data_IF_238113277214
#
_entry.id   IF_238113277214
#
_cell.length_a   1.000
_cell.length_b   1.000
_cell.length_c   1.000
_cell.angle_alpha   90.00
_cell.angle_beta   90.00
_cell.angle_gamma   90.00
#
_symmetry.space_group_name_H-M   'P 1'
#
loop_
_entity.id
_entity.type
_entity.pdbx_description
1 polymer ?
#
# COMPACT_ATOMS: atom_id res chain seq x y z
N UNK A 1 -11.72 -3.65 9.47
CA UNK A 1 -10.34 -3.49 9.63
C UNK A 1 -10.23 -2.09 9.62
N UNK A 2 -9.64 -1.43 10.72
CA UNK A 2 -9.60 0.01 10.32
C UNK A 2 -8.09 0.80 9.69
N UNK A 3 -7.04 -0.40 9.60
CA UNK A 3 -6.19 0.40 8.93
C UNK A 3 -5.72 -1.25 8.21
N UNK A 4 -5.85 -1.14 6.97
CA UNK A 4 -5.32 -2.26 6.05
C UNK A 4 -4.07 -2.25 5.62
N UNK A 5 -3.50 -0.97 5.52
CA UNK A 5 -2.05 -1.06 4.72
C UNK A 5 -1.55 -0.13 5.37
N UNK A 6 -0.35 0.94 5.71
CA UNK A 6 0.49 1.85 6.17
C UNK A 6 1.37 1.97 4.87
N UNK A 7 1.72 3.47 4.75
CA UNK A 7 2.64 3.99 3.88
C UNK A 7 3.33 4.88 4.53
N UNK A 8 4.74 4.35 4.34
CA UNK A 8 5.91 5.01 4.90
C UNK A 8 6.78 5.88 3.98
N UNK A 9 6.83 7.14 4.62
CA UNK A 9 8.05 7.42 3.22
C UNK A 9 9.52 8.15 4.80
N UNK A 10 10.52 7.04 4.41
CA UNK A 10 11.77 7.00 5.34
C UNK A 10 12.93 7.81 4.47
N UNK A 11 13.58 8.93 5.26
CA UNK A 11 14.49 9.44 4.84
C UNK A 11 15.65 8.18 4.51
N UNK A 12 16.08 8.72 3.35
CA UNK A 12 17.08 7.08 2.64
C UNK A 12 18.76 7.31 3.60
N UNK A 13 19.06 7.84 3.93
CA UNK A 13 20.67 8.25 4.87
C UNK A 13 20.40 7.68 6.37
N UNK A 14 19.29 8.14 6.84
CA UNK A 14 18.81 7.84 8.26
C UNK A 14 17.74 6.58 8.72
N UNK A 15 17.02 6.32 7.93
CA UNK A 15 15.92 5.30 7.64
C UNK A 15 14.57 6.11 8.33
N UNK A 16 14.98 7.38 8.92
CA UNK A 16 13.63 8.40 9.81
C UNK A 16 12.42 8.22 8.59
N UNK A 17 11.75 8.79 9.64
CA UNK A 17 10.05 8.75 8.93
C UNK A 17 10.13 10.04 9.15
N UNK A 18 10.05 10.45 7.55
CA UNK A 18 9.45 11.90 7.43
C UNK A 18 8.22 12.02 6.92
N UNK A 19 7.55 11.79 6.66
CA UNK A 19 5.62 11.74 6.21
C UNK A 19 4.85 10.22 6.30
N UNK A 20 4.12 10.21 6.69
CA UNK A 20 3.19 8.81 6.90
C UNK A 20 1.94 9.13 5.95
N UNK A 21 1.80 7.88 5.36
CA UNK A 21 0.04 8.22 5.09
C UNK A 21 -0.45 7.20 5.00
N UNK A 22 -1.81 6.52 5.50
CA UNK A 22 -2.84 5.70 5.88
C UNK A 22 -3.63 5.40 5.31
N UNK A 23 -3.92 4.24 4.83
CA UNK A 23 -5.28 3.49 4.09
C UNK A 23 -5.92 3.26 5.11
N UNK A 24 -6.95 3.95 5.74
CA UNK A 24 -8.77 3.19 6.48
C UNK A 24 -8.66 2.26 5.32
N UNK A 25 -8.73 1.13 5.63
CA UNK A 25 -9.62 0.17 4.92
C UNK A 25 -11.12 0.50 4.61
N UNK A 26 -11.06 1.15 3.27
CA UNK A 26 -12.89 1.16 2.92
C UNK A 26 -13.62 0.14 2.84
N UNK A 27 -13.08 -0.75 2.02
CA UNK A 27 -13.63 -2.09 1.77
C UNK A 27 -12.64 -3.30 1.04
N UNK A 28 -12.76 -4.20 1.21
CA UNK A 28 -12.37 -5.52 0.76
C UNK A 28 -12.99 -6.57 0.25
N UNK A 29 -12.75 -6.31 -1.50
CA UNK A 29 -13.47 -6.62 -2.56
C UNK A 29 -12.49 -7.04 -3.92
N UNK A 30 -13.15 -8.30 -4.49
CA UNK A 30 -12.80 -8.94 -5.64
C UNK A 30 -12.62 -8.10 -6.99
N UNK A 31 -11.42 -7.32 -7.27
CA UNK A 31 -11.85 -6.09 -8.31
C UNK A 31 -11.38 -6.52 -9.56
N UNK A 32 -10.34 -7.70 -9.35
CA UNK A 32 -9.99 -8.59 -10.48
C UNK A 32 -8.86 -9.71 -10.32
N UNK A 33 -8.92 -10.86 -10.97
CA UNK A 33 -9.32 -12.07 -10.46
C UNK A 33 -7.96 -12.70 -11.91
N UNK A 34 -6.96 -13.65 -11.68
CA UNK A 34 -6.70 -14.36 -12.66
C UNK A 34 -7.65 -15.02 -13.10
N UNK A 35 -7.32 -15.74 -14.61
CA UNK A 35 -8.06 -16.47 -15.50
C UNK A 35 -8.23 -17.64 -14.92
N UNK A 36 -9.85 -17.90 -15.04
CA UNK A 36 -9.97 -19.28 -14.39
C UNK A 36 -10.83 -18.96 -12.74
N UNK A 37 -10.43 -17.86 -12.20
CA UNK A 37 -11.16 -17.89 -10.72
C UNK A 37 -11.70 -16.61 -10.76
N UNK A 38 -12.96 -16.69 -10.06
CA UNK A 38 -14.10 -16.27 -9.89
C UNK A 38 -14.13 -14.98 -8.74
N UNK A 39 -15.08 -13.77 -9.00
CA UNK A 39 -15.08 -12.55 -8.10
C UNK A 39 -16.01 -13.09 -7.08
N UNK A 40 -16.57 -13.29 -5.80
CA UNK A 40 -17.09 -13.44 -4.84
C UNK A 40 -17.31 -12.23 -3.94
N UNK A 41 -16.56 -11.56 -3.63
CA UNK A 41 -16.74 -10.39 -2.53
C UNK A 41 -16.76 -9.15 -3.21
N UNK A 42 -18.00 -8.23 -2.92
CA UNK A 42 -18.26 -7.25 -3.34
C UNK A 42 -18.72 -5.82 -2.17
N UNK A 43 -18.36 -4.83 -2.49
CA UNK A 43 -18.49 -4.02 -1.37
C UNK A 43 -20.12 -3.88 -1.23
N UNK A 44 -20.72 -3.94 -2.38
CA UNK A 44 -21.88 -3.75 -2.55
C UNK A 44 -23.17 -5.06 -1.94
N UNK A 45 -22.48 -6.11 -1.92
CA UNK A 45 -22.92 -7.38 -1.57
C UNK A 45 -23.10 -7.77 0.17
N UNK A 46 -22.57 -6.84 1.31
CA UNK A 46 -22.95 -6.69 2.50
C UNK A 46 -21.65 -7.85 2.96
N UNK A 47 -20.83 -8.76 2.28
CA UNK A 47 -20.04 -9.61 2.73
C UNK A 47 -18.31 -9.13 1.98
N UNK A 48 -17.43 -8.63 2.87
CA UNK A 48 -16.13 -8.18 2.21
C UNK A 48 -15.59 -9.35 2.66
N UNK A 49 -14.35 -9.32 1.51
CA UNK A 49 -13.39 -10.24 1.60
C UNK A 49 -12.07 -10.33 0.35
N UNK A 50 -11.69 -10.90 0.16
CA UNK A 50 -10.45 -10.92 -1.09
C UNK A 50 -10.70 -12.61 -1.41
N UNK A 51 -10.81 -13.43 -2.31
CA UNK A 51 -10.99 -14.41 -2.90
C UNK A 51 -9.27 -14.78 -3.52
N UNK A 52 -9.15 -16.35 -3.33
CA UNK A 52 -7.85 -16.75 -3.57
C UNK A 52 -7.40 -16.34 -5.41
N UNK A 53 -6.84 -15.76 -5.59
CA UNK A 53 -6.42 -15.42 -7.20
C UNK A 53 -6.93 -14.10 -7.89
N UNK A 54 -7.77 -13.47 -6.75
CA UNK A 54 -8.12 -12.03 -7.01
C UNK A 54 -7.30 -11.30 -5.72
N UNK A 55 -7.38 -9.77 -6.86
CA UNK A 55 -6.78 -8.74 -6.34
C UNK A 55 -8.17 -7.42 -5.73
N UNK A 56 -7.22 -7.00 -4.92
CA UNK A 56 -7.99 -5.07 -4.40
C UNK A 56 -7.43 -4.54 -4.63
N UNK A 57 -7.60 -3.91 -6.24
CA UNK A 57 -7.07 -2.71 -6.82
C UNK A 57 -7.62 -1.62 -6.54
N UNK A 58 -6.65 -1.03 -5.90
CA UNK A 58 -6.98 0.70 -5.21
C UNK A 58 -6.43 1.66 -6.66
N UNK A 59 -7.67 2.26 -7.04
CA UNK A 59 -6.37 2.96 -8.09
C UNK A 59 -6.01 4.68 -7.71
N UNK A 60 -5.43 5.06 -7.99
CA UNK A 60 -4.49 6.59 -7.66
C UNK A 60 -5.47 7.53 -7.18
N UNK A 61 -6.64 7.91 -8.21
CA UNK A 61 -7.80 8.59 -8.14
C UNK A 61 -8.49 8.75 -6.63
N UNK A 62 -8.44 7.40 -5.93
CA UNK A 62 -9.18 7.07 -4.32
C UNK A 62 -8.90 8.02 -3.77
N UNK A 63 -10.03 8.64 -2.74
CA UNK A 63 -9.51 9.22 -1.49
C UNK A 63 -8.71 8.58 -0.66
N UNK A 64 -7.87 9.35 -0.47
CA UNK A 64 -6.71 8.78 0.76
C UNK A 64 -5.49 7.69 0.23
N UNK A 65 -5.79 7.89 -0.93
CA UNK A 65 -4.11 6.97 -1.87
C UNK A 65 -3.19 7.82 -2.50
N UNK A 66 -2.74 8.33 -1.01
CA UNK A 66 -1.47 9.22 -1.03
C UNK A 66 -0.41 9.59 0.66
N UNK A 67 0.23 9.85 0.20
CA UNK A 67 1.28 10.55 1.48
C UNK A 67 1.58 11.86 1.18
N UNK A 68 0.60 12.83 2.32
CA UNK A 68 0.79 13.97 2.28
C UNK A 68 2.56 14.36 2.37
N UNK A 69 3.29 15.19 1.05
CA UNK A 69 4.36 15.75 1.46
C UNK A 69 4.96 17.00 1.34
N UNK A 70 3.83 17.98 1.73
CA UNK A 70 3.44 19.51 1.93
C UNK A 70 4.71 19.90 2.63
N UNK A 71 5.24 19.67 3.68
CA UNK A 71 6.36 19.94 4.19
C UNK A 71 7.66 19.13 4.68
N UNK A 72 7.39 17.96 3.41
CA UNK A 72 9.53 17.41 3.09
C UNK A 72 9.80 18.15 2.27
N UNK A 73 11.40 18.15 2.21
CA UNK A 73 11.95 18.55 1.67
C UNK A 73 12.38 17.86 0.33
N UNK A 74 12.97 18.34 -0.87
CA UNK A 74 13.44 17.43 -2.04
C UNK A 74 14.69 16.61 -1.34
N UNK A 75 14.87 15.31 -1.78
CA UNK A 75 15.92 14.61 -1.41
C UNK A 75 15.68 12.97 -1.68
N UNK A 76 16.20 12.71 -1.23
CA UNK A 76 16.45 10.74 -1.62
C UNK A 76 15.42 9.81 -0.38
N UNK A 77 14.41 9.50 -0.46
CA UNK A 77 13.76 8.78 0.19
C UNK A 77 13.47 7.12 -0.18
N UNK A 78 12.95 6.74 0.75
CA UNK A 78 12.36 4.58 0.89
C UNK A 78 11.09 4.82 1.00
N UNK A 79 10.28 4.90 -0.24
CA UNK A 79 8.69 4.69 0.49
C UNK A 79 8.95 3.17 0.88
N UNK A 80 8.33 2.86 1.59
CA UNK A 80 7.54 1.91 2.31
C UNK A 80 6.16 1.75 2.97
N UNK A 81 5.99 0.53 1.99
CA UNK A 81 4.46 -0.14 2.21
C UNK A 81 4.44 -1.44 2.55
N UNK A 82 3.46 -1.49 3.99
CA UNK A 82 3.16 -2.67 4.55
C UNK A 82 1.83 -3.14 4.47
N UNK A 83 1.29 -4.41 3.67
CA UNK A 83 0.13 -4.80 4.21
C UNK A 83 -0.40 -5.36 5.34
N UNK A 84 -1.52 -5.48 5.91
CA UNK A 84 -1.71 -6.20 7.28
C UNK A 84 -0.77 -5.93 8.39
N UNK A 85 -0.03 -4.63 8.67
CA UNK A 85 0.60 -4.18 9.39
C UNK A 85 0.95 -4.65 11.00
N UNK A 86 -0.52 -5.11 11.40
CA UNK A 86 -0.94 -5.58 12.70
C UNK A 86 -1.18 -7.05 12.51
N UNK A 87 -1.09 -7.93 11.94
CA UNK A 87 -1.51 -9.55 11.79
C UNK A 87 -2.76 -9.64 12.39
N UNK A 88 -4.09 -8.71 12.01
CA UNK A 88 -5.26 -8.66 12.62
C UNK A 88 -5.88 -9.76 11.52
N UNK A 89 -5.12 -10.42 10.13
CA UNK A 89 -6.35 -11.09 9.58
C UNK A 89 -4.77 -12.15 9.14
N UNK A 90 -5.02 -14.00 9.89
CA UNK A 90 -4.33 -14.67 9.45
C UNK A 90 -3.79 -15.14 7.94
N UNK A 91 -2.64 -15.17 7.54
CA UNK A 91 -2.05 -15.14 6.46
C UNK A 91 -1.22 -16.51 6.50
N UNK A 92 -0.80 -16.84 5.15
CA UNK A 92 0.48 -18.09 5.35
C UNK A 92 1.82 -18.03 5.25
N UNK A 93 2.19 -16.38 4.98
CA UNK A 93 3.64 -15.84 4.74
C UNK A 93 3.16 -14.61 5.11
N UNK A 94 4.07 -14.04 6.04
CA UNK A 94 3.88 -12.32 6.09
C UNK A 94 5.19 -11.45 5.72
N UNK A 95 6.28 -12.33 5.49
CA UNK A 95 7.39 -11.81 4.91
C UNK A 95 7.53 -11.27 3.68
N UNK A 96 6.56 -11.49 3.02
CA UNK A 96 6.43 -10.80 1.64
C UNK A 96 5.05 -9.45 1.92
N UNK A 97 4.92 -9.04 3.00
CA UNK A 97 3.96 -7.99 3.07
C UNK A 97 4.36 -6.66 3.13
N UNK A 98 5.36 -6.69 2.65
CA UNK A 98 6.44 -5.02 2.88
C UNK A 98 6.97 -4.75 1.50
N UNK A 99 6.44 -3.75 0.90
CA UNK A 99 7.09 -2.91 -0.49
C UNK A 99 7.89 -1.97 -0.18
N UNK A 100 9.33 -1.76 -0.54
CA UNK A 100 9.90 -0.81 -0.96
C UNK A 100 10.61 -0.22 -1.75
N UNK A 101 10.45 1.02 -2.19
CA UNK A 101 10.87 2.00 -3.57
C UNK A 101 11.79 2.60 -3.37
N UNK A 102 12.47 3.17 -3.95
CA UNK A 102 13.98 4.20 -3.83
C UNK A 102 12.89 5.44 -4.83
N UNK A 103 13.01 6.47 -3.84
CA UNK A 103 11.83 7.72 -4.15
C UNK A 103 13.18 9.45 -4.55
N UNK A 104 13.18 9.55 -5.53
CA UNK A 104 13.77 11.16 -5.38
C UNK A 104 12.57 11.99 -5.90
N UNK A 105 12.78 12.66 -4.61
CA UNK A 105 11.84 13.79 -5.10
C UNK A 105 12.73 15.28 -5.00
N UNK A 106 12.38 16.02 -6.00
CA UNK A 106 13.13 17.10 -6.44
C UNK A 106 12.60 18.90 -6.10
N UNK A 107 11.40 18.49 -5.13
CA UNK A 107 10.56 19.74 -5.17
C UNK A 107 9.15 19.62 -5.88
N UNK A 108 9.74 19.33 -7.14
CA UNK A 108 8.55 19.36 -8.35
C UNK A 108 8.26 18.27 -8.93
N UNK A 109 9.02 17.02 -8.82
CA UNK A 109 8.55 16.00 -9.28
C UNK A 109 9.08 14.68 -8.58
N UNK A 110 8.04 13.32 -8.49
CA UNK A 110 8.67 12.83 -7.77
C UNK A 110 9.26 11.66 -8.88
N UNK A 111 10.35 10.99 -8.31
CA UNK A 111 10.54 9.43 -9.46
C UNK A 111 10.74 8.41 -8.27
N UNK A 112 9.95 7.51 -8.96
CA UNK A 112 9.80 5.99 -7.94
C UNK A 112 10.85 5.27 -8.78
N UNK A 113 11.44 4.29 -8.23
CA UNK A 113 12.18 3.28 -9.09
C UNK A 113 12.58 2.09 -7.97
N UNK A 114 13.19 1.12 -8.81
CA UNK A 114 13.38 -0.02 -8.14
C UNK A 114 12.12 -0.92 -6.65
N UNK A 115 10.72 -0.66 -7.07
CA UNK A 115 10.11 -1.28 -6.23
C UNK A 115 9.97 -2.45 -6.44
N UNK A 116 10.15 -2.97 -4.47
CA UNK A 116 10.69 -4.78 -4.89
C UNK A 116 9.93 -5.19 -3.50
N UNK A 117 9.24 -6.39 -3.11
CA UNK A 117 8.95 -7.04 -1.92
C UNK A 117 10.26 -6.70 -1.07
N UNK A 118 9.81 -7.08 0.18
CA UNK A 118 10.89 -6.56 0.99
C UNK A 118 10.70 -7.68 2.47
N UNK A 119 11.33 -7.87 3.33
CA UNK A 119 11.42 -8.37 4.92
C UNK A 119 11.16 -7.48 5.23
#
# INVERSE_FOLDING_TARGET
MDEFSHYDLLEASSGRKVAEGHKASFCLEDTTCDFGHLKRYACTAHTQGLSPGCYDTYNADIDCQWIDITDVQPGNYILKLQVNPKFLVRESDYTNNVVRCNIHYTGRFVRTTNCKLSQ
#
